data_IF_390865566939
#
_entry.id   IF_390865566939
#
_cell.length_a   1.000
_cell.length_b   1.000
_cell.length_c   1.000
_cell.angle_alpha   90.00
_cell.angle_beta   90.00
_cell.angle_gamma   90.00
#
_symmetry.space_group_name_H-M   'P 1'
#
loop_
_entity.id
_entity.type
_entity.pdbx_description
1 polymer ?
#
# COMPACT_ATOMS: atom_id res chain seq x y z
N UNK A 1 0.22 -9.72 -2.12
CA UNK A 1 -0.25 -9.44 0.08
C UNK A 1 -1.26 -9.87 0.67
N UNK A 2 -2.81 -9.65 -0.11
CA UNK A 2 -3.96 -9.89 0.24
C UNK A 2 -4.28 -10.94 0.86
N UNK A 3 -3.89 -11.77 0.89
CA UNK A 3 -4.06 -13.18 2.40
C UNK A 3 -4.04 -13.04 3.68
N UNK A 4 -2.61 -11.75 3.33
CA UNK A 4 -1.99 -11.60 4.66
C UNK A 4 -2.44 -10.86 5.42
N UNK A 5 -3.70 -9.73 4.76
CA UNK A 5 -4.50 -8.94 5.63
C UNK A 5 -4.94 -9.90 6.45
N UNK A 6 -5.60 -10.80 6.29
CA UNK A 6 -7.31 -11.37 6.70
C UNK A 6 -6.37 -13.15 7.73
N UNK A 7 -4.72 -13.61 7.14
CA UNK A 7 -4.12 -14.15 8.11
C UNK A 7 -3.54 -13.72 9.14
N UNK A 8 -2.96 -12.36 9.31
CA UNK A 8 -1.92 -11.47 10.38
C UNK A 8 -2.17 -10.45 10.36
N UNK A 9 -3.90 -9.71 10.70
CA UNK A 9 -4.15 -8.29 10.43
C UNK A 9 -2.95 -7.98 11.91
N UNK A 10 -3.03 -7.66 12.81
CA UNK A 10 -1.95 -7.25 13.75
C UNK A 10 -0.73 -6.25 12.82
N UNK A 11 0.05 -6.51 12.33
CA UNK A 11 0.97 -5.65 11.83
C UNK A 11 0.08 -4.61 11.22
N UNK A 12 -0.84 -5.39 9.93
CA UNK A 12 -1.52 -4.14 9.10
C UNK A 12 -2.04 -3.30 10.04
N UNK A 13 -2.96 -3.83 11.18
CA UNK A 13 -3.60 -2.80 12.12
C UNK A 13 -3.08 -1.37 12.31
N UNK A 14 -1.80 -1.92 13.48
CA UNK A 14 -1.30 -1.09 13.92
C UNK A 14 -0.59 -0.05 13.06
N UNK A 15 -0.30 -0.33 11.83
CA UNK A 15 0.06 1.08 10.71
C UNK A 15 -0.63 2.46 10.19
N UNK A 16 -1.84 1.76 9.92
CA UNK A 16 -3.15 2.74 10.34
C UNK A 16 -2.76 3.81 11.02
N UNK A 17 -3.19 5.32 10.77
CA UNK A 17 -3.19 6.59 11.47
C UNK A 17 -4.32 5.94 12.25
N UNK A 18 -4.64 6.42 13.81
CA UNK A 18 -5.71 6.77 14.74
C UNK A 18 -6.48 7.47 14.29
N UNK A 19 -5.51 8.59 13.72
CA UNK A 19 -7.13 9.85 13.40
C UNK A 19 -7.78 9.52 12.21
N UNK A 20 -7.67 8.61 11.41
CA UNK A 20 -8.92 7.74 10.61
C UNK A 20 -10.13 7.40 11.20
N UNK A 21 -11.26 8.29 10.50
CA UNK A 21 -12.60 7.53 11.17
C UNK A 21 -12.64 6.14 10.92
N UNK A 22 -12.96 5.32 12.16
CA UNK A 22 -13.68 3.76 11.85
C UNK A 22 -12.37 3.10 12.46
N UNK A 23 -12.57 2.24 12.34
CA UNK A 23 -11.62 0.87 12.89
C UNK A 23 -10.32 0.64 12.07
N UNK A 24 -9.27 0.18 12.17
CA UNK A 24 -8.19 -0.17 11.59
C UNK A 24 -8.77 -1.28 11.08
N UNK A 25 -9.53 -2.25 11.43
CA UNK A 25 -9.46 -3.52 10.81
C UNK A 25 -10.49 -3.46 9.60
N UNK A 26 -11.55 -2.57 9.09
CA UNK A 26 -11.99 -2.00 8.53
C UNK A 26 -11.12 -1.17 7.20
N UNK A 27 -10.08 -0.76 7.36
CA UNK A 27 -9.19 -0.52 6.29
C UNK A 27 -8.08 -1.23 6.35
N UNK A 28 -8.20 -2.45 6.99
CA UNK A 28 -7.23 -3.53 6.42
C UNK A 28 -8.18 -4.23 5.47
N UNK A 29 -9.17 -4.46 6.15
CA UNK A 29 -10.14 -5.70 5.00
C UNK A 29 -9.95 -5.00 3.72
N UNK A 30 -10.62 -3.52 3.79
CA UNK A 30 -11.18 -2.98 2.76
C UNK A 30 -9.55 -2.50 1.63
N UNK A 31 -8.54 -2.48 1.74
CA UNK A 31 -7.45 -2.76 1.13
C UNK A 31 -6.94 -3.84 0.73
N UNK A 32 -7.05 -5.17 1.52
CA UNK A 32 -6.84 -6.34 1.28
C UNK A 32 -8.05 -6.76 -0.31
N UNK A 33 -8.95 -6.50 0.03
CA UNK A 33 -9.85 -6.36 -0.76
C UNK A 33 -9.75 -6.26 -2.39
N UNK A 34 -9.37 -4.49 -2.15
CA UNK A 34 -8.79 -3.79 -3.02
C UNK A 34 -7.24 -4.51 -3.95
N UNK A 35 -6.97 -5.01 -3.06
CA UNK A 35 -5.59 -5.88 -3.54
C UNK A 35 -6.21 -6.84 -4.80
N UNK A 36 -6.86 -7.72 -4.06
CA UNK A 36 -7.82 -8.91 -4.95
C UNK A 36 -7.65 -8.58 -6.23
N UNK A 37 -8.65 -7.06 -5.61
CA UNK A 37 -9.54 -7.02 -7.21
C UNK A 37 -8.52 -6.53 -8.75
N UNK A 38 -7.69 -5.28 -8.01
CA UNK A 38 -6.16 -4.73 -8.64
C UNK A 38 -5.57 -5.91 -9.26
N UNK A 39 -5.18 -7.38 -8.39
CA UNK A 39 -4.63 -8.13 -9.13
C UNK A 39 -5.37 -8.61 -10.40
N UNK A 40 -6.80 -8.91 -10.33
CA UNK A 40 -7.79 -9.88 -11.33
C UNK A 40 -7.56 -8.60 -12.24
N UNK A 41 -7.76 -7.23 -12.23
CA UNK A 41 -7.93 -6.28 -13.17
C UNK A 41 -6.23 -6.47 -13.79
N UNK A 42 -5.49 -6.67 -13.36
CA UNK A 42 -4.17 -6.12 -14.22
C UNK A 42 -3.97 -8.25 -14.63
N UNK A 43 -4.46 -8.88 -14.19
CA UNK A 43 -4.20 -10.38 -15.03
C UNK A 43 -4.42 -10.63 -16.49
N UNK A 44 -6.04 -9.91 -16.47
CA UNK A 44 -6.62 -9.74 -18.12
C UNK A 44 -6.20 -8.53 -18.60
N UNK A 45 -5.35 -8.83 -20.07
CA UNK A 45 -4.87 -7.89 -20.57
C UNK A 45 -5.67 -6.50 -20.93
N UNK A 46 -7.17 -7.04 -21.26
CA UNK A 46 -8.15 -6.21 -22.05
C UNK A 46 -8.68 -5.48 -20.38
N UNK A 47 -8.39 -5.33 -19.28
CA UNK A 47 -8.66 -4.91 -18.13
C UNK A 47 -7.50 -4.13 -17.45
N UNK A 48 -6.62 -4.13 -18.14
CA UNK A 48 -5.40 -4.08 -17.48
C UNK A 48 -4.93 -2.42 -17.47
N UNK A 49 -5.83 -1.64 -18.40
CA UNK A 49 -5.42 -0.33 -18.09
C UNK A 49 -6.45 0.25 -16.77
N UNK A 50 -7.44 -0.48 -16.39
CA UNK A 50 -8.30 -0.13 -15.16
C UNK A 50 -7.39 -0.91 -14.21
N UNK A 51 -7.01 -2.16 -13.82
CA UNK A 51 -5.81 -2.45 -13.09
C UNK A 51 -4.73 -1.60 -12.87
N UNK A 52 -3.97 -0.80 -13.81
CA UNK A 52 -3.14 0.24 -13.38
C UNK A 52 -3.76 1.01 -12.56
N UNK A 53 -5.05 1.85 -13.04
CA UNK A 53 -5.75 3.25 -12.35
C UNK A 53 -5.88 2.41 -10.73
N UNK A 54 -6.24 1.39 -10.80
CA UNK A 54 -6.88 0.92 -9.61
C UNK A 54 -5.45 0.67 -8.37
N UNK A 55 -4.30 0.03 -9.10
CA UNK A 55 -2.80 -0.01 -8.42
C UNK A 55 -2.57 1.49 -7.87
N UNK A 56 -2.47 1.83 -8.62
CA UNK A 56 -2.02 3.49 -8.19
C UNK A 56 -2.85 4.56 -7.20
N UNK A 57 -4.44 4.32 -7.40
CA UNK A 57 -5.53 4.45 -6.02
C UNK A 57 -4.92 4.00 -5.20
N UNK A 58 -4.91 2.49 -4.98
CA UNK A 58 -4.92 1.89 -3.82
C UNK A 58 -3.33 2.08 -3.10
N UNK A 59 -2.14 2.33 -3.93
CA UNK A 59 -0.32 2.74 -3.52
C UNK A 59 -0.74 4.10 -3.05
N UNK A 60 -1.26 5.09 -3.61
CA UNK A 60 -1.54 6.34 -3.01
C UNK A 60 -2.20 6.92 -1.69
N UNK A 61 -3.50 5.69 -1.85
CA UNK A 61 -4.49 5.79 -0.84
C UNK A 61 -3.35 5.13 0.83
N UNK A 62 -2.82 4.13 0.37
CA UNK A 62 -1.95 3.46 1.57
C UNK A 62 -0.57 3.82 1.88
N UNK A 63 -0.11 4.98 0.87
CA UNK A 63 1.39 5.71 1.44
C UNK A 63 1.37 6.81 2.39
N UNK A 64 0.42 6.93 3.13
CA UNK A 64 0.36 7.94 4.35
C UNK A 64 0.52 7.14 5.57
N UNK A 65 0.30 6.43 5.33
CA UNK A 65 -0.11 4.89 6.18
C UNK A 65 1.32 4.54 6.36
N UNK A 66 2.19 3.66 5.52
CA UNK A 66 3.29 3.54 5.47
C UNK A 66 3.97 4.70 5.75
N UNK A 67 4.31 6.09 6.10
CA UNK A 67 4.68 7.47 6.04
C UNK A 67 4.79 7.25 7.48
N UNK A 68 3.43 6.83 8.52
CA UNK A 68 3.36 6.59 9.54
C UNK A 68 3.91 6.14 9.96
N UNK A 69 3.50 4.93 9.67
CA UNK A 69 4.68 3.49 10.10
C UNK A 69 6.30 4.33 10.31
N UNK A 70 6.98 4.69 9.24
CA UNK A 70 8.08 5.15 9.24
C UNK A 70 8.53 5.84 10.41
N UNK A 71 7.79 7.12 10.41
CA UNK A 71 7.51 8.01 12.15
C UNK A 71 7.35 7.34 13.10
N UNK A 72 6.35 6.46 13.42
CA UNK A 72 6.23 5.93 14.46
C UNK A 72 7.52 5.23 14.67
N UNK A 73 7.90 3.75 13.78
CA UNK A 73 9.46 3.16 14.14
C UNK A 73 10.06 4.10 14.58
N UNK A 74 10.94 4.98 13.49
CA UNK A 74 12.28 6.45 13.56
C UNK A 74 11.69 6.81 14.75
N UNK A 75 11.02 7.55 15.48
CA UNK A 75 10.57 7.94 16.59
C UNK A 75 10.39 7.26 17.88
N UNK A 76 10.41 6.19 17.58
CA UNK A 76 10.80 5.38 18.99
C UNK A 76 11.80 4.85 19.64
N UNK A 77 13.15 5.29 18.84
CA UNK A 77 14.11 5.55 19.46
C UNK A 77 14.75 3.74 19.09
N UNK A 78 13.91 3.15 19.32
CA UNK A 78 14.20 1.26 19.21
C UNK A 78 14.48 1.23 17.78
N UNK A 79 14.15 1.73 16.33
CA UNK A 79 14.57 1.08 15.08
C UNK A 79 15.88 0.54 15.15
N UNK A 80 16.19 -0.33 14.45
CA UNK A 80 17.42 -1.31 14.20
C UNK A 80 17.74 -0.42 13.19
N UNK A 81 19.63 -0.73 13.06
CA UNK A 81 19.90 0.36 11.93
C UNK A 81 19.27 -1.00 10.26
N UNK A 82 18.96 -2.01 10.25
CA UNK A 82 18.01 -2.52 9.35
C UNK A 82 16.30 -1.86 9.06
N UNK A 83 16.38 -1.90 10.03
CA UNK A 83 14.89 -0.67 10.13
C UNK A 83 14.76 0.67 9.71
N UNK A 84 15.93 1.02 9.87
CA UNK A 84 15.94 2.40 9.49
C UNK A 84 16.07 2.51 7.74
N UNK A 85 17.29 1.29 7.25
CA UNK A 85 16.78 1.22 6.20
C UNK A 85 15.92 0.97 5.01
N UNK A 86 14.86 -0.13 5.74
CA UNK A 86 13.88 -0.43 5.21
C UNK A 86 13.02 0.64 5.03
N UNK A 87 12.95 1.42 5.95
CA UNK A 87 11.91 2.59 5.73
C UNK A 87 12.93 4.01 4.80
N UNK A 88 13.50 4.09 4.86
CA UNK A 88 14.77 4.91 3.36
C UNK A 88 14.51 4.57 2.60
N UNK A 89 14.58 3.32 2.03
CA UNK A 89 14.47 2.40 0.85
C UNK A 89 12.95 2.62 0.68
N UNK A 90 12.22 1.89 1.25
CA UNK A 90 10.91 1.75 0.95
C UNK A 90 9.99 2.84 0.05
N UNK A 91 10.20 4.18 1.50
CA UNK A 91 9.50 5.28 0.62
C UNK A 91 9.63 5.93 -0.42
N UNK A 92 10.32 6.08 -0.77
CA UNK A 92 11.21 6.45 -2.21
C UNK A 92 10.84 5.35 -3.39
N UNK A 93 10.99 4.36 -3.31
CA UNK A 93 10.93 3.29 -4.18
C UNK A 93 8.96 3.13 -4.69
N UNK A 94 8.17 3.41 -3.39
CA UNK A 94 6.99 3.63 -3.98
C UNK A 94 6.55 4.62 -4.89
N UNK A 95 7.43 5.75 -5.11
CA UNK A 95 7.14 6.67 -6.07
C UNK A 95 7.13 5.88 -7.67
N UNK A 96 8.06 5.45 -8.29
CA UNK A 96 8.49 4.32 -9.08
C UNK A 96 6.84 3.73 -9.79
N UNK A 97 7.21 2.69 -8.38
CA UNK A 97 6.01 1.80 -8.25
C UNK A 97 4.60 2.44 -8.69
N UNK A 98 4.51 3.68 -7.87
CA UNK A 98 3.09 4.35 -8.46
C UNK A 98 2.86 4.99 -9.82
N UNK A 99 3.97 5.49 -10.12
CA UNK A 99 4.25 5.89 -11.57
C UNK A 99 4.30 4.95 -13.13
N UNK A 100 4.50 3.57 -12.67
CA UNK A 100 4.62 2.44 -13.35
C UNK A 100 2.68 1.91 -13.54
N UNK A 101 2.31 2.11 -12.25
CA UNK A 101 0.85 1.61 -12.23
C UNK A 101 0.15 2.68 -13.35
N UNK A 102 0.78 4.10 -12.85
CA UNK A 102 -0.38 5.33 -13.82
C UNK A 102 0.11 5.15 -15.28
N UNK A 103 1.52 5.01 -15.68
CA UNK A 103 1.55 4.75 -17.02
C UNK A 103 0.92 3.30 -17.55
N UNK A 104 0.47 2.59 -17.05
CA UNK A 104 -0.10 0.85 -17.22
C UNK A 104 -1.92 1.84 -17.79
N UNK A 105 -2.33 2.59 -16.82
CA UNK A 105 -3.82 3.42 -17.60
C UNK A 105 -3.22 4.86 -18.27
N UNK A 106 -2.20 5.10 -18.66
CA UNK A 106 -2.20 6.34 -19.30
C UNK A 106 -1.60 6.02 -20.60
N UNK A 107 -0.93 4.84 -21.04
CA UNK A 107 -0.51 4.49 -22.28
C UNK A 107 -1.69 4.39 -23.33
N UNK A 108 -1.89 5.54 -24.20
CA UNK A 108 -2.70 5.89 -25.16
C UNK A 108 -2.35 4.85 -26.30
N UNK A 109 -3.63 3.81 -26.31
CA UNK A 109 -3.31 3.35 -27.56
C UNK A 109 -3.47 4.22 -28.70
#
# INVERSE_FOLDING_TARGET
MGIMHFAKPEPFESIIPPQLPGSARFYNFTSGAWEVVTGGLLANPSTRKLGGLSAFALLAAVWPANFYQAYKDLSSGKASTGKKIYHAVRLPLQIPVMRYAWSLYADKN
#
